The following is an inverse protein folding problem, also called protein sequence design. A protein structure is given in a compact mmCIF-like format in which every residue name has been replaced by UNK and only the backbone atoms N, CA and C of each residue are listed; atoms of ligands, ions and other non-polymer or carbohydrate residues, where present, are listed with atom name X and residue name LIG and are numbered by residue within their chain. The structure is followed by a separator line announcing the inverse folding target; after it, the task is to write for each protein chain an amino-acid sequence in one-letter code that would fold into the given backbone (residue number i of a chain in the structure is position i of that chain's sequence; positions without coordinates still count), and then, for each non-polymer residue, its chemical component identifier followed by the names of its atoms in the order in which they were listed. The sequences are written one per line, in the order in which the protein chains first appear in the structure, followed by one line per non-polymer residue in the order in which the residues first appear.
data_IF_538570149568
#
_entry.id   IF_538570149568
#
_cell.length_a   1.000
_cell.length_b   1.000
_cell.length_c   1.000
_cell.angle_alpha   90.00
_cell.angle_beta   90.00
_cell.angle_gamma   90.00
#
_symmetry.space_group_name_H-M   'P 1'
#
loop_
_entity.id
_entity.type
_entity.pdbx_description
1 polymer ?
#
# COMPACT_ATOMS: atom_id res chain seq x y z
N UNK A 1 16.84 -23.64 11.44
CA UNK A 1 15.76 -22.59 10.94
C UNK A 1 16.28 -22.75 9.52
N UNK A 2 15.49 -22.30 8.44
CA UNK A 2 15.76 -21.99 6.87
C UNK A 2 15.69 -20.51 6.63
N UNK A 3 17.05 -19.91 6.21
CA UNK A 3 17.26 -18.49 5.94
C UNK A 3 17.08 -18.81 4.29
N UNK A 4 16.72 -17.77 3.98
CA UNK A 4 16.50 -17.34 2.40
C UNK A 4 17.64 -16.61 2.43
N UNK A 5 18.45 -16.93 1.14
CA UNK A 5 19.53 -16.45 0.85
C UNK A 5 19.86 -15.71 -0.60
N UNK A 6 20.32 -15.29 -1.00
CA UNK A 6 20.64 -14.65 -2.55
C UNK A 6 21.99 -14.51 -3.00
N UNK A 7 22.72 -15.38 -3.82
CA UNK A 7 23.93 -14.89 -4.52
C UNK A 7 23.80 -13.51 -5.50
N UNK A 8 24.53 -12.71 -5.53
CA UNK A 8 24.05 -11.61 -6.40
C UNK A 8 24.95 -12.17 -7.97
N UNK A 9 25.68 -12.65 -7.67
CA UNK A 9 26.97 -13.22 -8.96
C UNK A 9 26.48 -14.50 -9.95
N UNK A 10 25.53 -15.53 -8.81
CA UNK A 10 25.25 -16.91 -8.75
C UNK A 10 23.94 -16.89 -8.96
N UNK A 11 23.16 -16.54 -9.22
CA UNK A 11 21.38 -16.41 -9.38
C UNK A 11 20.66 -17.94 -9.07
N UNK A 12 21.69 -19.04 -9.55
CA UNK A 12 21.06 -20.50 -9.47
C UNK A 12 20.86 -21.22 -8.57
N UNK A 13 22.09 -20.66 -8.28
CA UNK A 13 22.09 -21.40 -6.25
C UNK A 13 21.72 -20.62 -5.39
N UNK A 14 20.70 -19.52 -5.68
CA UNK A 14 19.49 -18.78 -5.03
C UNK A 14 18.29 -19.30 -4.40
N UNK A 15 17.96 -18.70 -3.45
CA UNK A 15 16.33 -19.41 -3.18
C UNK A 15 15.55 -18.77 -3.23
N UNK A 16 15.71 -17.57 -3.96
CA UNK A 16 14.79 -16.22 -4.44
C UNK A 16 15.29 -15.30 -5.69
N UNK A 17 14.51 -14.90 -6.75
CA UNK A 17 15.44 -13.70 -7.80
C UNK A 17 14.98 -12.38 -7.11
N UNK A 18 15.60 -11.59 -7.41
CA UNK A 18 15.41 -10.04 -7.20
C UNK A 18 14.82 -9.32 -8.31
N UNK A 19 13.70 -9.14 -8.14
CA UNK A 19 12.26 -7.91 -8.88
C UNK A 19 13.16 -7.07 -9.13
N UNK A 20 12.79 -5.97 -10.65
CA UNK A 20 12.85 -5.38 -10.78
C UNK A 20 11.48 -4.20 -10.09
N UNK A 21 11.86 -3.33 -9.38
CA UNK A 21 11.03 -3.09 -8.60
C UNK A 21 10.93 -1.32 -8.60
N UNK A 22 9.73 -1.04 -8.76
CA UNK A 22 9.17 0.28 -9.06
C UNK A 22 8.00 0.85 -7.71
N UNK A 23 9.09 2.09 -7.55
CA UNK A 23 8.39 2.57 -5.90
C UNK A 23 7.73 3.71 -6.89
N UNK A 24 6.31 3.67 -6.01
CA UNK A 24 5.60 5.32 -6.08
C UNK A 24 5.24 5.84 -4.81
N UNK A 25 5.54 7.11 -4.43
CA UNK A 25 5.77 7.98 -3.25
C UNK A 25 5.80 6.95 -1.78
N UNK A 26 6.94 5.95 -2.15
CA UNK A 26 7.17 5.34 -0.98
C UNK A 26 6.10 4.60 -0.46
N UNK A 27 4.91 4.21 -1.23
CA UNK A 27 3.66 3.48 -0.83
C UNK A 27 2.87 2.48 -1.00
N UNK A 28 3.23 2.62 -2.75
CA UNK A 28 2.90 1.55 -3.32
C UNK A 28 4.51 1.12 -4.03
N UNK A 29 4.77 -0.27 -4.01
CA UNK A 29 5.37 -0.80 -4.52
C UNK A 29 4.99 -2.31 -5.52
N UNK A 30 5.64 -2.02 -6.62
CA UNK A 30 5.08 -3.19 -7.56
C UNK A 30 6.58 -3.80 -8.49
N UNK A 31 7.14 -4.99 -7.96
CA UNK A 31 7.92 -6.23 -8.40
C UNK A 31 7.32 -6.75 -10.06
N UNK A 32 8.48 -6.48 -10.39
CA UNK A 32 8.69 -7.60 -12.43
C UNK A 32 9.75 -8.14 -11.99
N UNK A 33 8.86 -9.64 -11.92
CA UNK A 33 10.56 -10.66 -12.17
C UNK A 33 10.20 -11.69 -12.86
N UNK A 34 11.06 -12.49 -13.75
CA UNK A 34 10.86 -13.13 -14.89
C UNK A 34 11.58 -14.72 -14.03
N UNK A 35 11.94 -14.64 -12.78
CA UNK A 35 12.87 -15.50 -12.12
C UNK A 35 13.64 -16.27 -12.77
N UNK A 36 14.73 -14.33 -12.47
CA UNK A 36 16.33 -14.86 -13.24
C UNK A 36 16.17 -15.28 -14.87
N UNK A 37 15.41 -15.43 -15.36
CA UNK A 37 15.47 -15.98 -16.73
C UNK A 37 16.23 -14.92 -17.77
N UNK A 38 15.83 -13.73 -17.47
CA UNK A 38 16.23 -12.54 -18.65
C UNK A 38 15.67 -11.24 -17.66
N UNK A 39 17.02 -11.07 -17.25
CA UNK A 39 17.06 -9.68 -16.42
C UNK A 39 16.69 -8.96 -16.90
N UNK A 40 17.35 -8.87 -18.31
CA UNK A 40 16.94 -7.16 -19.39
C UNK A 40 15.45 -7.19 -19.61
N UNK A 41 14.63 -8.39 -19.56
CA UNK A 41 13.36 -8.31 -19.83
C UNK A 41 12.61 -7.83 -18.96
N UNK A 42 13.17 -8.18 -17.58
CA UNK A 42 12.20 -7.43 -16.47
C UNK A 42 12.32 -6.27 -16.19
N UNK A 43 13.28 -5.76 -16.69
CA UNK A 43 13.57 -4.35 -16.79
C UNK A 43 12.82 -3.62 -17.56
N UNK A 44 13.02 -4.17 -18.99
CA UNK A 44 11.81 -3.43 -20.20
C UNK A 44 11.05 -3.06 -19.57
N UNK A 45 9.94 -4.43 -18.97
CA UNK A 45 8.67 -4.47 -18.62
C UNK A 45 8.18 -3.84 -17.70
N UNK A 46 9.42 -3.73 -16.60
CA UNK A 46 9.08 -2.48 -15.09
C UNK A 46 8.98 -1.09 -16.09
N UNK A 47 9.77 -0.86 -16.81
CA UNK A 47 9.97 0.56 -17.13
C UNK A 47 8.56 0.44 -18.52
N UNK A 48 8.01 -0.17 -18.59
CA UNK A 48 6.51 0.05 -19.72
C UNK A 48 5.57 0.32 -18.43
N UNK A 49 5.66 -0.74 -17.58
CA UNK A 49 4.90 -0.81 -16.49
C UNK A 49 4.67 0.50 -15.20
N UNK A 50 5.54 1.23 -15.15
CA UNK A 50 5.76 2.43 -14.48
C UNK A 50 5.34 3.30 -15.16
N UNK A 51 5.81 3.57 -16.02
CA UNK A 51 4.35 4.55 -17.60
C UNK A 51 3.24 4.56 -16.96
N UNK A 52 2.86 3.35 -17.01
CA UNK A 52 1.19 2.90 -16.62
C UNK A 52 0.78 3.26 -14.89
N UNK A 53 1.50 2.46 -14.61
CA UNK A 53 1.02 3.03 -13.19
C UNK A 53 1.20 4.61 -12.60
N UNK A 54 2.41 5.11 -12.98
CA UNK A 54 2.08 5.99 -12.51
C UNK A 54 1.04 7.50 -12.98
N UNK A 55 0.13 6.66 -14.05
CA UNK A 55 -0.80 7.14 -14.67
C UNK A 55 -1.65 6.78 -13.65
N UNK A 56 -2.03 5.25 -13.49
CA UNK A 56 -3.53 5.15 -13.02
C UNK A 56 -3.63 5.10 -11.44
N UNK A 57 -2.22 4.68 -10.58
CA UNK A 57 -2.23 5.22 -9.53
C UNK A 57 -2.34 6.69 -8.64
N UNK A 58 -3.48 7.57 -8.41
CA UNK A 58 -3.65 8.60 -8.03
C UNK A 58 -3.40 9.06 -6.77
N UNK A 59 -2.93 10.52 -6.63
CA UNK A 59 -2.57 11.30 -5.14
C UNK A 59 -3.59 10.71 -3.95
N UNK A 60 -4.89 10.48 -4.41
CA UNK A 60 -6.01 9.86 -3.75
C UNK A 60 -6.24 8.42 -2.91
N UNK A 61 -5.56 7.82 -4.18
CA UNK A 61 -5.39 6.37 -3.88
C UNK A 61 -3.93 6.22 -2.52
N UNK A 62 -2.91 7.27 -2.71
CA UNK A 62 -1.87 7.40 -1.81
C UNK A 62 -2.11 8.02 -0.32
N UNK A 63 -3.30 8.97 -0.40
CA UNK A 63 -4.00 9.42 0.96
C UNK A 63 -4.71 8.45 1.81
N UNK A 64 -5.83 8.00 0.47
CA UNK A 64 -6.36 6.72 1.25
C UNK A 64 -5.38 5.73 1.91
N UNK A 65 -4.38 5.27 1.54
CA UNK A 65 -3.57 4.38 2.09
C UNK A 65 -3.22 5.06 3.48
N UNK A 66 -2.73 6.02 3.40
CA UNK A 66 -1.97 6.49 4.41
C UNK A 66 -2.93 6.58 5.78
N UNK A 67 -4.40 7.18 5.36
CA UNK A 67 -5.47 7.01 6.13
C UNK A 67 -5.87 6.13 6.43
N UNK A 68 -6.00 5.01 5.91
CA UNK A 68 -6.38 3.63 6.50
C UNK A 68 -5.48 3.06 7.33
N UNK A 69 -3.70 3.62 6.85
CA UNK A 69 -2.68 3.13 8.22
C UNK A 69 -2.87 3.46 9.63
N UNK A 70 -3.34 4.61 9.20
CA UNK A 70 -3.72 5.40 10.52
C UNK A 70 -4.93 5.00 11.08
N UNK A 71 -5.87 4.79 10.34
CA UNK A 71 -7.20 4.32 10.97
C UNK A 71 -7.31 3.24 11.64
N UNK A 72 -6.28 1.92 10.63
CA UNK A 72 -5.98 0.64 11.43
C UNK A 72 -5.74 0.88 12.82
N UNK A 73 -4.41 1.65 13.05
CA UNK A 73 -3.72 1.63 13.88
C UNK A 73 -5.24 2.68 15.22
N UNK A 74 -5.46 3.06 14.92
CA UNK A 74 -6.58 3.58 15.69
C UNK A 74 -7.27 3.08 16.17
N UNK A 75 -8.12 2.18 15.24
CA UNK A 75 -9.21 1.04 15.58
C UNK A 75 -8.82 -0.01 16.80
N UNK A 76 -7.32 -0.22 16.13
CA UNK A 76 -6.89 -1.33 17.48
C UNK A 76 -6.79 -1.13 18.80
N UNK A 77 -6.80 0.28 19.17
CA UNK A 77 -6.70 0.63 20.59
C UNK A 77 -8.40 1.14 20.82
N UNK A 78 -9.02 0.95 20.14
CA UNK A 78 -10.70 1.48 20.88
C UNK A 78 -11.06 -0.16 20.61
N UNK A 79 -11.32 -1.23 19.38
CA UNK A 79 -12.36 -1.97 19.33
C UNK A 79 -11.79 -3.29 19.44
N UNK A 80 -12.09 -4.11 19.68
CA UNK A 80 -11.77 -5.47 20.45
C UNK A 80 -11.55 -6.56 19.28
N UNK A 81 -12.34 -6.64 18.54
CA UNK A 81 -12.72 -7.50 17.69
C UNK A 81 -12.41 -7.21 16.58
N UNK A 82 -11.44 -8.26 16.08
CA UNK A 82 -11.27 -8.16 14.25
C UNK A 82 -12.73 -7.73 13.36
N UNK A 83 -14.04 -8.29 13.23
CA UNK A 83 -15.05 -7.94 12.70
C UNK A 83 -15.18 -6.49 12.61
N UNK A 84 -15.46 -6.15 14.21
CA UNK A 84 -15.68 -4.79 14.10
C UNK A 84 -14.54 -3.76 13.64
N UNK A 85 -13.46 -4.08 13.68
CA UNK A 85 -12.12 -3.32 12.97
C UNK A 85 -12.32 -3.36 11.45
N UNK A 86 -12.36 -4.33 11.15
CA UNK A 86 -13.17 -4.52 9.72
C UNK A 86 -13.95 -3.95 9.24
N UNK A 87 -14.92 -3.57 9.96
CA UNK A 87 -16.24 -3.13 9.65
C UNK A 87 -16.24 -1.40 9.64
N UNK A 88 -15.86 -0.76 10.42
CA UNK A 88 -14.88 0.32 10.58
C UNK A 88 -13.85 1.10 9.38
N UNK A 89 -13.04 0.36 9.15
CA UNK A 89 -12.24 0.54 8.07
C UNK A 89 -13.02 0.49 6.81
N UNK A 90 -14.08 -0.46 5.96
CA UNK A 90 -14.42 -0.19 5.38
C UNK A 90 -15.22 1.11 5.42
N UNK A 91 -15.79 1.53 6.76
CA UNK A 91 -16.89 2.63 6.55
C UNK A 91 -16.08 3.95 6.13
N UNK A 92 -14.61 4.12 7.06
CA UNK A 92 -13.80 4.97 6.55
C UNK A 92 -13.39 4.91 5.29
N UNK A 93 -13.43 3.76 4.32
CA UNK A 93 -12.97 3.86 3.07
C UNK A 93 -13.88 4.50 2.28
N UNK A 94 -14.99 3.77 2.99
CA UNK A 94 -16.49 4.26 1.49
C UNK A 94 -17.19 5.62 1.63
N UNK A 95 -16.76 6.48 3.04
CA UNK A 95 -17.17 7.28 3.42
C UNK A 95 -17.25 9.15 2.94
N UNK A 96 -18.52 9.58 2.29
CA UNK A 96 -17.97 10.78 1.27
C UNK A 96 -17.49 12.04 1.77
N UNK A 97 -17.38 12.17 2.94
CA UNK A 97 -16.88 13.15 3.40
C UNK A 97 -15.18 12.95 3.77
N UNK A 98 -14.95 11.78 3.76
CA UNK A 98 -13.23 11.65 3.90
C UNK A 98 -12.98 11.34 2.35
N UNK A 99 -13.63 10.81 1.57
CA UNK A 99 -13.29 11.42 -0.02
C UNK A 99 -13.29 12.71 -0.18
N UNK A 100 -14.07 13.49 -0.08
CA UNK A 100 -13.74 14.79 -0.38
C UNK A 100 -12.38 15.61 0.51
N UNK A 101 -12.34 15.41 1.36
CA UNK A 101 -11.43 15.60 2.19
C UNK A 101 -9.99 15.14 1.60
N UNK A 102 -9.78 14.01 1.36
CA UNK A 102 -8.78 13.45 0.41
C UNK A 102 -8.32 14.13 -0.98
N UNK A 103 -9.66 14.26 -1.63
CA UNK A 103 -9.70 14.87 -2.95
C UNK A 103 -9.02 16.13 -3.11
N UNK A 104 -9.50 16.80 -1.48
CA UNK A 104 -8.85 18.36 -1.62
C UNK A 104 -7.63 18.38 -0.99
N UNK A 105 -6.83 17.16 -0.87
CA UNK A 105 -5.27 17.42 -0.42
C UNK A 105 -5.29 17.27 1.25
N UNK A 106 -6.43 17.36 2.06
CA UNK A 106 -6.31 17.89 3.46
C UNK A 106 -6.41 16.60 4.36
N UNK A 107 -5.16 15.91 4.42
CA UNK A 107 -5.56 14.61 4.81
C UNK A 107 -5.29 14.97 6.77
N UNK A 108 -4.88 15.42 7.26
CA UNK A 108 -4.73 15.92 8.53
C UNK A 108 -6.12 16.41 8.90
N UNK A 109 -7.52 16.76 8.11
CA UNK A 109 -8.93 16.65 8.58
C UNK A 109 -9.40 15.92 8.44
N UNK A 110 -9.25 14.65 7.23
CA UNK A 110 -9.39 13.63 7.30
C UNK A 110 -8.72 12.44 8.73
N UNK A 111 -7.88 12.73 8.97
CA UNK A 111 -7.76 12.14 10.26
C UNK A 111 -8.14 12.19 11.46
N UNK A 112 -8.76 13.51 11.26
CA UNK A 112 -9.36 14.36 12.94
C UNK A 112 -11.09 13.53 12.57
N UNK A 113 -11.89 13.36 11.50
CA UNK A 113 -12.98 12.89 11.25
C UNK A 113 -12.89 11.86 11.52
N UNK A 114 -11.69 10.81 11.13
CA UNK A 114 -11.64 9.31 11.35
C UNK A 114 -11.82 9.08 12.54
N UNK A 115 -11.18 9.81 13.68
CA UNK A 115 -11.00 9.73 15.38
C UNK A 115 -12.83 10.13 16.19
N UNK A 116 -13.19 11.15 15.54
CA UNK A 116 -14.65 11.87 15.72
C UNK A 116 -15.43 9.86 15.09
N UNK A 117 -15.11 9.72 14.14
CA UNK A 117 -16.44 8.56 13.50
C UNK A 117 -15.29 7.52 14.71
N UNK A 118 -14.79 7.33 14.84
CA UNK A 118 -14.37 6.05 16.13
C UNK A 118 -14.96 6.35 17.39
N UNK A 119 -14.75 7.59 17.63
CA UNK A 119 -15.68 8.20 18.92
C UNK A 119 -17.06 8.15 18.80
N UNK A 120 -17.89 7.75 18.18
CA UNK A 120 -19.32 7.89 17.38
C UNK A 120 -19.99 6.23 17.38
N UNK A 121 -18.38 5.53 17.74
CA UNK A 121 -18.67 4.08 17.88
C UNK A 121 -19.30 3.72 19.51
N UNK A 122 -19.28 4.41 20.43
CA UNK A 122 -18.68 3.88 21.78
C UNK A 122 -20.23 4.65 22.40
#
# INVERSE_FOLDING_TARGET
MRCYAYAADDPEVSDFAFGSVINIQDTVQIAVSTGGRSPAMARRLRMQAEKIFKKLIKKEDIYQIKLQDFARRAAKTKLATFPERKKFLYRVMNDNHIKQLIADGNLKKAQKYVIEMLGDLN
#
